data_IF_273757579589
#
_entry.id   IF_273757579589
#
_cell.length_a   1.000
_cell.length_b   1.000
_cell.length_c   1.000
_cell.angle_alpha   90.00
_cell.angle_beta   90.00
_cell.angle_gamma   90.00
#
_symmetry.space_group_name_H-M   'P 1'
#
loop_
_entity.id
_entity.type
_entity.pdbx_description
1 polymer ?
#
# COMPACT_ATOMS: atom_id res chain seq x y z
N UNK A 1 -22.36 -3.50 -21.96
CA UNK A 1 -23.77 -2.90 -21.77
C UNK A 1 -24.13 -2.84 -20.19
N UNK A 2 -23.90 -1.32 -19.59
CA UNK A 2 -24.49 -1.31 -18.13
C UNK A 2 -25.59 -2.31 -17.61
N UNK A 3 -25.61 -2.69 -16.54
CA UNK A 3 -27.32 -3.31 -16.31
C UNK A 3 -28.07 -2.27 -16.20
N UNK A 4 -29.13 -2.11 -16.39
CA UNK A 4 -30.63 -1.21 -15.80
C UNK A 4 -30.83 -0.77 -14.17
N UNK A 5 -30.48 -1.82 -13.75
CA UNK A 5 -30.30 -1.72 -11.80
C UNK A 5 -29.21 -1.02 -11.75
N UNK A 6 -28.21 -1.02 -12.13
CA UNK A 6 -26.50 -0.07 -12.01
C UNK A 6 -27.16 1.53 -12.29
N UNK A 7 -28.56 1.96 -12.74
CA UNK A 7 -28.50 3.48 -12.89
C UNK A 7 -28.85 4.38 -11.73
N UNK A 8 -27.86 5.09 -11.29
CA UNK A 8 -28.26 5.96 -9.79
C UNK A 8 -27.56 5.51 -8.74
N UNK A 9 -26.73 4.33 -9.23
CA UNK A 9 -26.47 3.44 -7.74
C UNK A 9 -24.82 3.73 -7.54
N UNK A 10 -24.02 3.53 -6.63
CA UNK A 10 -23.16 3.83 -6.07
C UNK A 10 -22.42 2.68 -5.51
N UNK A 11 -21.14 2.12 -6.27
CA UNK A 11 -20.72 1.10 -5.43
C UNK A 11 -19.36 0.94 -4.79
N UNK A 12 -18.96 0.33 -3.93
CA UNK A 12 -17.54 0.11 -3.63
C UNK A 12 -16.62 -0.46 -4.89
N UNK A 13 -15.40 -0.34 -5.26
CA UNK A 13 -14.76 -1.64 -5.46
C UNK A 13 -13.66 -1.63 -5.10
N UNK A 14 -13.26 -2.63 -4.07
CA UNK A 14 -12.42 -3.10 -3.64
C UNK A 14 -11.77 -4.56 -3.86
N UNK A 15 -10.62 -4.68 -3.68
CA UNK A 15 -10.22 -6.43 -3.42
C UNK A 15 -10.93 -7.26 -3.03
N UNK A 16 -10.72 -8.60 -2.24
CA UNK A 16 -11.14 -9.67 -1.22
C UNK A 16 -10.70 -9.39 -0.62
N UNK A 17 -9.33 -9.08 0.06
CA UNK A 17 -8.56 -9.03 1.19
C UNK A 17 -8.32 -8.12 1.92
N UNK A 18 -8.47 -8.40 3.23
CA UNK A 18 -7.87 -7.18 4.12
C UNK A 18 -6.36 -7.37 4.04
N UNK A 19 -5.67 -6.41 4.59
CA UNK A 19 -4.07 -6.11 4.95
C UNK A 19 -3.79 -5.28 5.52
N UNK A 20 -3.14 -5.17 6.91
CA UNK A 20 -1.84 -4.34 7.40
C UNK A 20 -1.31 -4.00 6.50
N UNK A 21 -0.66 -2.45 6.99
CA UNK A 21 0.59 -1.90 5.93
C UNK A 21 2.08 -3.39 6.05
N UNK A 22 2.23 -3.87 7.17
CA UNK A 22 3.06 -5.11 7.12
C UNK A 22 2.85 -5.92 6.29
N UNK A 23 1.65 -6.73 6.05
CA UNK A 23 1.36 -7.41 5.29
C UNK A 23 1.35 -7.23 3.35
N UNK A 24 0.70 -5.59 3.32
CA UNK A 24 1.47 -5.41 1.86
C UNK A 24 2.59 -5.34 1.69
N UNK A 25 3.19 -4.84 2.17
CA UNK A 25 4.69 -4.93 2.19
C UNK A 25 5.39 -6.03 1.85
N UNK A 26 4.80 -7.20 2.69
CA UNK A 26 5.24 -8.76 2.63
C UNK A 26 4.56 -9.18 1.53
N UNK A 27 3.35 -8.69 0.40
CA UNK A 27 2.87 -9.23 -0.39
C UNK A 27 3.91 -8.65 -1.48
N UNK A 28 3.99 -7.27 -1.47
CA UNK A 28 5.14 -6.44 -2.07
C UNK A 28 6.34 -7.40 -2.57
N UNK A 29 7.08 -7.58 -1.17
CA UNK A 29 8.73 -8.76 -1.31
C UNK A 29 8.39 -9.68 -2.01
N UNK A 30 7.09 -10.53 -1.70
CA UNK A 30 6.76 -11.71 -2.44
C UNK A 30 6.49 -11.63 -3.77
N UNK A 31 6.07 -10.93 -4.25
CA UNK A 31 5.83 -10.27 -6.03
C UNK A 31 6.67 -10.23 -6.68
N UNK A 32 7.80 -10.01 -6.06
CA UNK A 32 9.06 -9.87 -6.56
C UNK A 32 10.17 -10.80 -6.22
N UNK A 33 9.87 -11.81 -4.92
CA UNK A 33 10.85 -12.52 -4.58
C UNK A 33 12.47 -12.52 -4.15
N UNK A 34 12.28 -11.13 -2.99
CA UNK A 34 12.93 -10.51 -1.98
C UNK A 34 12.38 -10.79 -0.88
N UNK A 35 13.33 -11.12 0.45
CA UNK A 35 13.07 -10.95 1.49
C UNK A 35 12.97 -9.33 2.28
N UNK A 36 11.97 -8.59 3.20
CA UNK A 36 11.86 -7.43 3.03
C UNK A 36 12.42 -7.13 4.48
N UNK A 37 13.41 -6.19 4.76
CA UNK A 37 14.08 -5.68 5.76
C UNK A 37 12.91 -4.62 6.26
N UNK A 38 12.59 -4.82 7.60
CA UNK A 38 11.05 -3.78 8.11
C UNK A 38 11.62 -3.67 8.76
N UNK A 39 11.87 -1.98 9.41
CA UNK A 39 11.32 -1.35 10.84
C UNK A 39 10.60 -0.45 11.32
N UNK A 40 9.77 -0.76 12.18
CA UNK A 40 8.83 0.11 12.84
C UNK A 40 9.22 1.06 13.70
N UNK A 41 8.99 1.97 13.49
CA UNK A 41 9.21 3.13 13.94
C UNK A 41 8.01 4.36 14.59
N UNK A 42 8.27 4.51 15.67
CA UNK A 42 7.38 4.81 16.62
C UNK A 42 7.03 6.58 15.80
N UNK A 43 5.91 6.87 15.30
CA UNK A 43 5.32 8.01 14.62
C UNK A 43 5.05 9.03 15.41
N UNK A 44 6.07 9.37 16.40
CA UNK A 44 5.81 10.79 16.91
C UNK A 44 7.07 11.76 16.65
N UNK A 45 7.13 11.87 15.69
CA UNK A 45 8.21 12.70 14.76
C UNK A 45 7.61 14.19 14.50
N UNK A 46 6.54 14.41 15.68
CA UNK A 46 6.30 15.91 15.24
C UNK A 46 5.62 16.37 13.56
N UNK A 47 5.49 15.59 13.67
CA UNK A 47 5.21 15.77 11.85
C UNK A 47 3.46 15.23 11.79
N UNK A 48 2.32 16.54 11.42
CA UNK A 48 1.12 16.48 11.05
C UNK A 48 0.75 15.37 10.31
N UNK A 49 -0.17 14.54 10.05
CA UNK A 49 -0.75 13.37 9.07
C UNK A 49 -0.51 14.03 7.87
N UNK A 50 -1.02 14.95 7.69
CA UNK A 50 -1.06 15.32 5.90
C UNK A 50 0.44 15.32 5.88
N UNK A 51 1.29 15.49 5.76
CA UNK A 51 3.15 15.35 5.76
C UNK A 51 3.06 14.20 5.83
N UNK A 52 2.54 13.02 5.88
CA UNK A 52 2.72 11.50 5.62
C UNK A 52 1.99 10.69 4.78
N UNK A 53 0.99 11.59 4.15
CA UNK A 53 0.48 10.61 3.18
C UNK A 53 1.18 10.17 1.85
N UNK A 54 0.66 9.27 1.55
CA UNK A 54 -0.49 8.75 1.32
C UNK A 54 -0.89 7.85 3.04
N UNK A 55 0.27 7.34 3.76
CA UNK A 55 0.49 6.13 5.08
C UNK A 55 -0.56 6.92 6.14
N UNK A 56 -2.03 7.09 7.05
CA UNK A 56 -3.08 7.26 7.66
C UNK A 56 -3.16 6.14 9.09
N UNK A 57 -2.94 6.20 10.23
CA UNK A 57 -3.46 5.44 10.95
C UNK A 57 -5.40 5.46 10.84
N UNK A 58 -5.28 5.04 9.78
CA UNK A 58 -6.88 4.66 10.04
C UNK A 58 -7.24 3.29 8.56
N UNK A 59 -7.77 2.63 8.78
CA UNK A 59 -8.06 1.65 8.26
C UNK A 59 -9.38 2.07 7.61
N UNK A 60 -9.34 1.69 5.69
CA UNK A 60 -10.09 1.48 4.62
C UNK A 60 -10.92 1.08 4.44
N UNK A 61 -11.87 0.56 5.13
CA UNK A 61 -12.73 -0.65 4.68
C UNK A 61 -14.24 -0.55 3.93
N UNK A 62 -13.67 -1.09 2.72
CA UNK A 62 -15.34 -0.81 1.09
C UNK A 62 -16.07 -1.97 1.11
N UNK A 63 -17.22 -2.64 1.49
CA UNK A 63 -17.99 -3.41 1.49
C UNK A 63 -18.51 -3.29 0.00
N UNK A 64 -18.03 -4.72 -0.90
CA UNK A 64 -18.04 -4.71 -2.13
C UNK A 64 -19.60 -5.73 -2.45
N UNK A 65 -20.20 -6.22 -1.57
CA UNK A 65 -21.31 -6.90 -1.19
C UNK A 65 -22.78 -6.65 -2.18
N UNK A 66 -22.69 -5.43 -2.56
CA UNK A 66 -23.94 -4.53 -3.41
C UNK A 66 -23.20 -4.94 -4.68
N UNK A 67 -21.88 -4.65 -4.87
CA UNK A 67 -21.51 -4.52 -6.33
C UNK A 67 -21.93 -6.25 -6.84
N UNK A 68 -21.44 -6.80 -5.83
CA UNK A 68 -21.46 -8.64 -5.92
C UNK A 68 -22.65 -9.20 -6.22
N UNK A 69 -23.91 -8.47 -5.37
CA UNK A 69 -24.93 -9.13 -4.89
C UNK A 69 -26.16 -8.73 -6.51
N UNK A 70 -25.47 -6.94 -6.99
CA UNK A 70 -26.16 -6.64 -7.55
C UNK A 70 -25.93 -6.91 -9.24
N UNK A 71 -24.51 -6.64 -9.57
CA UNK A 71 -23.75 -7.16 -10.86
C UNK A 71 -23.06 -8.24 -11.25
N UNK A 72 -22.82 -8.94 -10.02
CA UNK A 72 -22.33 -10.30 -10.31
C UNK A 72 -20.67 -10.24 -10.90
N UNK A 73 -19.99 -8.79 -10.08
CA UNK A 73 -18.80 -8.51 -10.45
C UNK A 73 -18.18 -8.42 -9.32
N UNK A 74 -16.81 -9.59 -9.68
CA UNK A 74 -15.96 -9.56 -8.38
C UNK A 74 -14.33 -9.45 -8.94
N UNK A 75 -13.28 -9.71 -8.23
CA UNK A 75 -11.86 -9.67 -8.67
C UNK A 75 -11.75 -10.47 -9.43
N UNK A 76 -10.71 -10.77 -10.69
CA UNK A 76 -10.60 -11.57 -10.90
C UNK A 76 -8.80 -12.34 -10.27
N UNK A 77 -8.37 -11.14 -10.04
CA UNK A 77 -7.04 -11.50 -9.38
C UNK A 77 -6.94 -11.19 -7.68
N UNK A 78 -6.32 -11.91 -7.59
CA UNK A 78 -6.26 -11.84 -5.96
C UNK A 78 -4.72 -10.48 -5.86
N UNK A 79 -4.42 -10.14 -4.45
CA UNK A 79 -3.74 -8.73 -4.43
C UNK A 79 -3.02 -9.48 -4.83
N UNK A 80 -1.83 -10.66 -4.46
CA UNK A 80 -0.46 -11.31 -4.51
C UNK A 80 -0.13 -10.83 -6.37
N UNK A 81 -1.32 -11.91 -6.84
CA UNK A 81 -1.98 -11.81 -8.74
C UNK A 81 -1.90 -10.77 -9.00
N UNK A 82 -2.24 -9.42 -8.42
CA UNK A 82 -2.96 -8.18 -9.22
C UNK A 82 -0.80 -7.47 -9.33
N UNK A 83 -0.29 -7.84 -8.27
CA UNK A 83 0.90 -7.08 -7.65
C UNK A 83 2.52 -7.87 -8.49
N UNK A 84 2.30 -9.34 -8.51
CA UNK A 84 2.88 -9.72 -9.68
C UNK A 84 2.91 -9.39 -10.74
N UNK A 85 1.14 -9.10 -11.60
CA UNK A 85 1.47 -8.80 -13.30
C UNK A 85 1.76 -7.39 -13.30
N UNK A 86 1.43 -6.58 -12.29
CA UNK A 86 2.24 -4.75 -12.05
C UNK A 86 3.47 -5.05 -12.18
N UNK A 87 3.73 -5.72 -11.47
CA UNK A 87 5.75 -5.80 -11.69
C UNK A 87 6.01 -6.12 -12.98
N UNK A 88 5.74 -7.26 -13.18
CA UNK A 88 6.02 -7.97 -14.68
C UNK A 88 5.93 -6.87 -15.67
N UNK A 89 4.40 -6.34 -15.62
CA UNK A 89 4.47 -5.05 -16.82
C UNK A 89 5.00 -3.57 -16.98
N UNK A 90 5.56 -3.11 -15.54
CA UNK A 90 6.15 -2.06 -15.40
C UNK A 90 7.33 -1.96 -15.60
N UNK A 91 8.49 -0.90 -16.46
CA UNK A 91 9.51 -0.66 -16.29
C UNK A 91 10.50 -0.68 -15.11
N UNK A 92 11.32 -1.60 -15.07
CA UNK A 92 12.59 -2.12 -14.12
C UNK A 92 12.99 -0.62 -13.73
N UNK A 93 13.05 -0.14 -14.47
CA UNK A 93 14.51 1.46 -14.14
C UNK A 93 13.86 2.35 -12.83
N UNK A 94 12.13 1.88 -13.05
CA UNK A 94 11.33 2.62 -11.87
C UNK A 94 11.93 2.36 -10.29
N UNK A 95 12.12 0.66 -10.36
CA UNK A 95 13.25 0.60 -9.21
C UNK A 95 14.30 0.74 -8.55
N UNK A 96 15.22 1.38 -9.77
CA UNK A 96 16.73 1.85 -9.75
C UNK A 96 17.10 2.63 -8.90
N UNK A 97 16.30 3.85 -8.81
CA UNK A 97 16.12 5.36 -7.96
C UNK A 97 15.84 5.16 -6.65
N UNK A 98 16.13 5.36 -5.36
CA UNK A 98 16.00 5.82 -4.24
C UNK A 98 14.80 6.84 -4.21
N UNK A 99 13.96 6.74 -4.45
CA UNK A 99 12.73 7.59 -4.08
C UNK A 99 12.72 7.97 -2.92
N UNK A 100 12.89 9.13 -2.53
CA UNK A 100 12.38 10.19 -1.33
C UNK A 100 11.89 11.01 -1.93
N UNK A 101 10.49 11.25 -1.38
CA UNK A 101 9.58 12.00 -2.42
C UNK A 101 9.21 13.30 -1.44
N UNK A 102 10.04 13.21 0.18
CA UNK A 102 9.41 14.42 0.73
C UNK A 102 10.31 14.56 1.86
N UNK A 103 10.13 15.93 2.53
CA UNK A 103 11.23 16.15 3.15
C UNK A 103 10.82 15.35 5.09
N UNK A 104 10.02 15.06 4.94
CA UNK A 104 9.22 14.29 5.98
C UNK A 104 9.90 12.42 5.93
N UNK A 105 9.87 11.88 5.10
CA UNK A 105 10.82 10.65 4.77
C UNK A 105 12.24 11.14 4.56
N UNK A 106 12.48 12.20 4.42
CA UNK A 106 14.15 12.45 4.42
C UNK A 106 14.38 12.54 5.92
N UNK A 107 13.61 12.99 6.74
CA UNK A 107 13.59 13.38 7.90
C UNK A 107 13.40 12.25 9.22
N UNK A 108 12.60 11.06 9.01
CA UNK A 108 12.51 9.85 9.52
C UNK A 108 13.86 9.07 9.15
N UNK A 109 14.40 8.91 7.94
CA UNK A 109 15.71 8.41 7.85
C UNK A 109 16.80 8.94 8.37
N UNK A 110 17.12 10.33 8.58
CA UNK A 110 18.29 10.95 9.17
C UNK A 110 17.82 10.44 10.82
N UNK A 111 16.50 10.53 11.36
CA UNK A 111 16.53 10.11 12.51
C UNK A 111 16.85 8.60 13.03
N UNK A 112 16.23 7.73 12.07
CA UNK A 112 16.39 6.37 11.91
C UNK A 112 18.16 5.87 11.85
N UNK A 113 18.46 6.71 11.24
CA UNK A 113 20.19 6.65 10.70
C UNK A 113 21.22 6.68 11.77
N UNK A 114 20.65 8.42 12.55
CA UNK A 114 21.22 9.07 13.28
C UNK A 114 21.33 8.29 14.79
N UNK A 115 20.04 7.56 14.73
CA UNK A 115 20.28 6.14 15.94
C UNK A 115 21.20 5.30 15.95
N UNK A 116 21.23 4.45 14.52
CA UNK A 116 21.86 3.77 14.44
C UNK A 116 23.27 3.85 14.65
N UNK A 117 23.71 4.84 14.57
CA UNK A 117 25.16 5.61 15.00
C UNK A 117 25.30 5.57 16.21
N UNK A 118 24.59 6.16 17.25
CA UNK A 118 24.76 6.22 18.27
C UNK A 118 24.66 5.21 18.94
N UNK A 119 24.10 3.65 18.97
CA UNK A 119 23.88 2.60 19.47
C UNK A 119 25.36 2.00 19.06
N UNK A 120 26.21 2.23 18.50
CA UNK A 120 28.03 1.82 18.39
C UNK A 120 29.00 2.29 19.09
N UNK A 121 28.84 3.14 20.45
CA UNK A 121 29.37 3.02 21.89
C UNK A 121 29.19 2.63 22.76
#
# INVERSE_FOLDING_TARGET
MLQEKSFGQIYNIAGNEIVTLKEWVEACAEAVGIEPQMELIDGNIGFEARQWFPFRDASLFGSCDKLKQQLRIQPRFSLLEGLRDTYNKVDKKRFTEPIIYSEVERAILEDVIGKTEGEQH
#
